data_IF_611411146143
#
_entry.id   IF_611411146143
#
_cell.length_a   1.000
_cell.length_b   1.000
_cell.length_c   1.000
_cell.angle_alpha   90.00
_cell.angle_beta   90.00
_cell.angle_gamma   90.00
#
_symmetry.space_group_name_H-M   'P 1'
#
loop_
_entity.id
_entity.type
_entity.pdbx_description
1 polymer ?
#
# COMPACT_ATOMS: atom_id res chain seq x y z
N UNK A 1 15.60 -14.13 -8.18
CA UNK A 1 14.57 -13.39 -7.36
C UNK A 1 13.39 -14.20 -7.36
N UNK A 2 12.55 -14.78 -6.27
CA UNK A 2 11.47 -15.71 -5.97
C UNK A 2 10.25 -14.86 -6.58
N UNK A 3 8.93 -15.60 -6.66
CA UNK A 3 8.20 -14.75 -6.92
C UNK A 3 7.36 -13.85 -5.69
N UNK A 4 7.54 -14.84 -4.82
CA UNK A 4 7.58 -13.80 -3.04
C UNK A 4 8.42 -12.19 -3.17
N UNK A 5 9.55 -12.64 -3.43
CA UNK A 5 9.90 -11.11 -3.28
C UNK A 5 9.61 -10.46 -4.56
N UNK A 6 9.08 -10.75 -5.74
CA UNK A 6 8.98 -9.65 -7.08
C UNK A 6 7.28 -9.46 -6.77
N UNK A 7 6.40 -9.84 -6.20
CA UNK A 7 5.37 -9.20 -5.55
C UNK A 7 5.45 -8.37 -4.13
N UNK A 8 5.97 -8.68 -3.21
CA UNK A 8 6.59 -7.61 -2.40
C UNK A 8 7.50 -6.44 -2.80
N UNK A 9 8.19 -6.51 -3.90
CA UNK A 9 8.80 -5.13 -4.49
C UNK A 9 7.85 -4.41 -5.49
N UNK A 10 6.72 -5.33 -6.11
CA UNK A 10 5.98 -4.82 -6.81
C UNK A 10 4.81 -3.61 -5.90
N UNK A 11 4.23 -4.81 -4.68
CA UNK A 11 3.78 -3.71 -3.76
C UNK A 11 4.27 -2.46 -2.64
N UNK A 12 5.81 -2.82 -2.65
CA UNK A 12 6.21 -1.18 -2.27
C UNK A 12 6.64 -0.14 -3.43
N UNK A 13 6.73 -0.47 -4.41
CA UNK A 13 6.71 0.21 -5.55
C UNK A 13 5.11 1.21 -5.95
N UNK A 14 4.22 0.46 -5.60
CA UNK A 14 2.71 0.91 -5.57
C UNK A 14 2.54 1.57 -4.73
N UNK A 15 3.28 1.33 -3.06
CA UNK A 15 2.63 2.33 -1.98
C UNK A 15 3.73 3.70 -1.97
N UNK A 16 4.53 3.60 -2.39
CA UNK A 16 5.50 4.92 -3.30
C UNK A 16 4.50 5.70 -4.01
N UNK A 17 4.35 5.27 -4.92
CA UNK A 17 2.98 5.63 -5.94
C UNK A 17 2.13 6.33 -5.36
N UNK A 18 1.47 5.56 -4.58
CA UNK A 18 -0.18 5.79 -3.32
C UNK A 18 0.72 7.00 -2.85
N UNK A 19 1.73 7.46 -2.09
CA UNK A 19 2.38 7.88 -1.15
C UNK A 19 2.61 9.18 -1.64
N UNK A 20 3.08 8.90 -2.89
CA UNK A 20 3.42 10.08 -4.51
C UNK A 20 1.72 10.96 -4.35
N UNK A 21 0.68 10.32 -4.79
CA UNK A 21 -0.47 10.57 -4.80
C UNK A 21 -1.01 11.21 -3.51
N UNK A 22 -1.07 10.44 -2.84
CA UNK A 22 -1.30 11.49 -1.24
C UNK A 22 -0.78 12.98 -1.01
N UNK A 23 0.74 13.19 -0.93
CA UNK A 23 1.45 14.23 -0.95
C UNK A 23 1.34 15.52 -2.03
N UNK A 24 0.35 14.96 -2.96
CA UNK A 24 -0.15 15.99 -3.88
C UNK A 24 -1.17 16.77 -3.53
N UNK A 25 -2.20 15.19 -3.24
CA UNK A 25 -3.84 15.51 -2.71
C UNK A 25 -4.10 14.80 -1.61
N UNK A 26 -3.93 15.48 -0.13
CA UNK A 26 -4.14 15.27 0.82
C UNK A 26 -6.10 14.63 1.25
N UNK A 27 -6.78 15.12 0.74
CA UNK A 27 -8.43 14.16 0.07
C UNK A 27 -7.94 12.87 0.04
N UNK A 28 -7.29 12.25 -0.63
CA UNK A 28 -7.44 11.05 -1.27
C UNK A 28 -6.90 9.76 0.01
N UNK A 29 -6.66 10.67 1.16
CA UNK A 29 -6.69 9.98 2.45
C UNK A 29 -7.96 9.07 2.51
N UNK A 30 -8.88 10.33 3.10
CA UNK A 30 -9.98 9.79 2.79
C UNK A 30 -10.78 8.04 2.31
N UNK A 31 -10.30 8.26 1.20
CA UNK A 31 -10.71 7.20 0.26
C UNK A 31 -10.29 5.82 0.44
N UNK A 32 -8.86 5.86 1.42
CA UNK A 32 -8.32 5.28 1.61
C UNK A 32 -9.22 4.55 2.78
N UNK A 33 -9.51 5.44 3.79
CA UNK A 33 -9.95 5.21 5.26
C UNK A 33 -11.70 4.30 4.84
N UNK A 34 -12.37 5.22 3.97
CA UNK A 34 -13.49 4.36 3.33
C UNK A 34 -13.17 3.02 3.20
N UNK A 35 -12.01 3.04 2.32
CA UNK A 35 -11.75 1.57 2.10
C UNK A 35 -11.79 0.64 3.12
N UNK A 36 -11.48 1.03 4.01
CA UNK A 36 -10.54 0.20 5.27
C UNK A 36 -11.95 -0.23 5.82
N UNK A 37 -13.04 0.81 5.96
CA UNK A 37 -13.66 1.06 6.80
C UNK A 37 -15.16 -0.47 6.42
N UNK A 38 -14.74 -0.31 5.03
CA UNK A 38 -16.12 -1.13 4.14
C UNK A 38 -15.42 -2.57 4.47
N UNK A 39 -14.07 -2.51 4.22
CA UNK A 39 -13.62 -4.28 4.49
C UNK A 39 -13.96 -4.78 5.68
N UNK A 40 -14.13 -3.91 6.79
CA UNK A 40 -14.01 -4.54 8.04
C UNK A 40 -15.11 -4.49 8.61
N UNK A 41 -16.30 -3.87 7.76
CA UNK A 41 -17.97 -3.97 7.67
C UNK A 41 -18.36 -5.08 7.20
N UNK A 42 -17.58 -5.77 6.03
CA UNK A 42 -18.00 -6.79 5.32
C UNK A 42 -17.43 -8.24 5.69
N UNK A 43 -15.85 -8.33 6.73
CA UNK A 43 -15.38 -9.17 7.08
C UNK A 43 -15.38 -9.83 8.20
N UNK A 44 -16.20 -8.76 9.22
CA UNK A 44 -16.43 -9.41 10.38
C UNK A 44 -14.71 -9.52 10.89
N UNK A 45 -14.43 -10.20 12.40
CA UNK A 45 -13.80 -10.03 13.25
C UNK A 45 -12.77 -11.68 12.40
N UNK A 46 -11.53 -10.93 12.41
CA UNK A 46 -10.16 -11.45 11.28
C UNK A 46 -9.25 -11.34 12.36
N UNK A 47 -8.50 -12.27 11.97
CA UNK A 47 -6.94 -12.48 11.78
C UNK A 47 -5.87 -10.77 11.96
N UNK A 48 -6.95 -10.35 10.22
CA UNK A 48 -6.19 -8.87 9.98
C UNK A 48 -6.49 -7.76 10.68
N UNK A 49 -7.41 -7.81 11.84
CA UNK A 49 -7.66 -6.82 12.87
C UNK A 49 -6.82 -5.83 13.88
N UNK A 50 -5.48 -6.57 14.06
CA UNK A 50 -4.22 -6.10 14.23
C UNK A 50 -4.08 -5.15 13.42
N UNK A 51 -3.41 -5.56 12.20
CA UNK A 51 -3.41 -4.54 10.76
C UNK A 51 -4.02 -3.59 10.70
N UNK A 52 -5.17 -3.84 10.46
CA UNK A 52 -6.41 -2.64 10.13
C UNK A 52 -6.78 -1.50 11.19
N UNK A 53 -6.19 -1.78 12.69
CA UNK A 53 -6.11 -1.05 13.67
C UNK A 53 -4.88 -0.37 13.75
N UNK A 54 -3.86 -0.81 13.28
CA UNK A 54 -2.60 -0.39 13.14
C UNK A 54 -2.72 0.35 11.46
N UNK A 55 -3.24 0.44 10.26
CA UNK A 55 -3.42 0.89 9.08
C UNK A 55 -4.41 2.29 9.58
N UNK A 56 -5.66 1.95 10.47
CA UNK A 56 -6.28 3.08 11.09
C UNK A 56 -5.59 4.31 11.71
N UNK A 57 -4.65 3.68 12.71
CA UNK A 57 -3.72 4.64 13.58
C UNK A 57 -2.80 5.58 12.48
N UNK A 58 -2.23 4.88 11.40
CA UNK A 58 -1.32 5.46 10.56
C UNK A 58 -2.07 6.56 9.59
N UNK A 59 -3.41 6.17 9.03
CA UNK A 59 -4.55 7.05 8.77
C UNK A 59 -4.42 8.38 9.56
N UNK A 60 -4.57 8.46 10.30
CA UNK A 60 -4.85 9.17 11.49
C UNK A 60 -3.82 9.99 11.68
N UNK A 61 -2.84 9.62 11.24
CA UNK A 61 -1.40 9.94 11.80
C UNK A 61 -1.03 11.31 10.69
N UNK A 62 0.37 12.01 11.09
CA UNK A 62 0.84 12.82 10.01
C UNK A 62 1.29 12.22 8.96
N UNK A 63 1.41 12.61 7.49
CA UNK A 63 1.65 12.43 6.78
C UNK A 63 3.28 11.74 6.62
N UNK A 64 4.24 12.60 7.08
CA UNK A 64 5.13 11.62 7.15
C UNK A 64 5.39 10.33 8.02
N UNK A 65 4.99 10.16 8.99
CA UNK A 65 4.73 8.79 9.59
C UNK A 65 3.90 7.67 8.86
N UNK A 66 3.31 7.94 8.20
CA UNK A 66 2.27 7.40 7.63
C UNK A 66 3.20 6.57 5.96
N UNK A 67 4.19 7.52 5.80
CA UNK A 67 4.85 7.76 4.47
C UNK A 67 6.25 6.52 4.87
N UNK A 68 6.26 6.83 6.23
CA UNK A 68 7.63 5.71 6.62
C UNK A 68 6.97 4.46 6.76
N UNK A 69 5.83 4.58 7.64
CA UNK A 69 5.29 3.35 7.70
C UNK A 69 5.20 2.23 6.62
N UNK A 70 4.41 2.40 5.53
CA UNK A 70 3.75 2.19 4.06
C UNK A 70 4.96 2.18 3.24
N UNK A 71 6.46 2.54 3.19
CA UNK A 71 7.71 2.36 2.55
C UNK A 71 8.60 1.05 3.63
N UNK A 72 8.36 1.11 4.95
CA UNK A 72 9.10 0.56 5.67
C UNK A 72 9.57 -0.75 4.66
N UNK A 73 10.97 -1.60 4.36
CA UNK A 73 11.10 -2.38 3.98
C UNK A 73 11.52 -4.15 4.76
N UNK A 74 10.97 -3.68 5.51
CA UNK A 74 10.35 -4.77 7.04
C UNK A 74 9.88 -5.65 7.03
N UNK A 75 10.32 -7.02 7.70
CA UNK A 75 8.85 -7.92 7.24
C UNK A 75 7.56 -7.63 8.07
N UNK A 76 7.51 -6.68 9.14
CA UNK A 76 6.71 -6.24 9.46
C UNK A 76 6.02 -4.54 8.09
N UNK A 77 6.68 -4.60 7.66
CA UNK A 77 6.33 -3.45 6.57
C UNK A 77 5.44 -4.44 5.58
N UNK A 78 5.70 -5.50 5.13
CA UNK A 78 5.93 -6.31 3.79
C UNK A 78 4.21 -7.03 4.52
N UNK A 79 4.08 -7.19 5.56
CA UNK A 79 2.65 -7.73 6.07
C UNK A 79 2.03 -6.62 6.01
N UNK A 80 2.06 -5.80 6.88
CA UNK A 80 1.16 -4.13 5.89
C UNK A 80 0.69 -3.85 5.29
N UNK A 81 1.51 -4.01 3.60
CA UNK A 81 1.24 -3.60 2.63
C UNK A 81 0.50 -5.09 2.05
N UNK A 82 0.63 -5.92 2.53
CA UNK A 82 0.10 -7.31 2.31
C UNK A 82 -1.86 -6.85 2.24
N UNK A 83 -2.10 -6.07 3.40
CA UNK A 83 -3.77 -5.48 3.40
C UNK A 83 -3.54 -4.42 3.45
N UNK A 84 -3.31 -3.50 3.04
CA UNK A 84 -3.21 -2.22 2.59
C UNK A 84 -4.55 -1.32 2.00
N UNK A 85 -4.44 -0.41 2.71
CA UNK A 85 -6.07 0.30 1.97
C UNK A 85 -5.16 1.37 0.81
N UNK A 86 -4.24 1.67 0.90
CA UNK A 86 -3.42 2.68 0.02
C UNK A 86 -3.05 1.99 -1.05
N UNK A 87 -3.78 0.83 -1.75
CA UNK A 87 -3.72 0.42 -3.10
C UNK A 87 -4.77 1.06 -3.91
N UNK A 88 -5.94 1.62 -3.36
CA UNK A 88 -7.11 1.84 -4.04
C UNK A 88 -6.86 3.19 -5.03
N UNK A 89 -5.68 3.82 -4.06
CA UNK A 89 -5.41 5.08 -4.90
C UNK A 89 -4.38 5.24 -5.79
N UNK A 90 -4.21 3.56 -6.23
CA UNK A 90 -3.42 3.68 -7.43
C UNK A 90 -4.42 2.95 -8.51
N UNK A 91 -4.07 3.75 -9.97
CA UNK A 91 -5.34 3.38 -11.07
C UNK A 91 -4.64 2.25 -11.53
N UNK A 92 -5.56 1.64 -12.54
CA UNK A 92 -5.15 0.69 -13.15
C UNK A 92 -4.28 0.52 -13.98
N UNK A 93 -4.49 2.05 -14.67
CA UNK A 93 -3.19 2.40 -15.45
C UNK A 93 -1.80 2.66 -15.19
N UNK A 94 -1.80 3.36 -13.80
CA UNK A 94 -0.50 3.23 -12.88
C UNK A 94 -0.05 2.01 -12.67
N UNK A 95 -0.51 1.17 -12.47
CA UNK A 95 -0.55 -0.17 -11.68
C UNK A 95 -0.05 -0.87 -13.10
N UNK A 96 -0.41 -1.41 -14.42
CA UNK A 96 0.50 -1.33 -15.65
C UNK A 96 1.52 -0.71 -16.05
N UNK A 97 1.77 0.73 -16.11
CA UNK A 97 3.09 1.42 -15.68
C UNK A 97 4.48 0.27 -14.83
N UNK A 98 3.70 0.21 -13.83
CA UNK A 98 5.01 -0.09 -12.80
C UNK A 98 4.74 -1.21 -12.91
N UNK A 99 4.17 -2.45 -13.29
CA UNK A 99 4.23 -3.52 -14.00
C UNK A 99 5.45 -3.87 -14.88
N UNK A 100 5.32 -2.79 -16.16
CA UNK A 100 6.04 -2.62 -17.27
C UNK A 100 7.12 -2.17 -16.64
N UNK A 101 7.63 -1.23 -15.97
CA UNK A 101 9.08 -0.75 -15.60
C UNK A 101 9.42 -2.17 -14.72
N UNK A 102 8.95 -3.06 -14.02
CA UNK A 102 9.60 -4.18 -13.38
C UNK A 102 9.78 -5.01 -14.21
N UNK A 103 9.33 -4.70 -15.37
CA UNK A 103 9.78 -6.19 -16.25
C UNK A 103 11.20 -5.41 -16.94
N UNK A 104 11.03 -4.11 -17.28
CA UNK A 104 12.16 -3.53 -18.19
C UNK A 104 13.15 -3.13 -17.14
N UNK A 105 13.25 -3.74 -15.68
CA UNK A 105 14.90 -3.44 -14.85
C UNK A 105 14.85 -4.90 -14.93
N UNK A 106 14.33 -5.69 -14.68
CA UNK A 106 14.89 -7.58 -15.03
C UNK A 106 15.57 -7.72 -16.14
N UNK A 107 15.16 -7.03 -17.25
CA UNK A 107 15.55 -7.24 -18.75
C UNK A 107 16.84 -6.62 -19.28
N UNK A 108 17.34 -5.48 -18.56
CA UNK A 108 18.85 -4.61 -18.58
C UNK A 108 19.47 -5.65 -17.86
N UNK A 109 20.38 -6.07 -18.47
CA UNK A 109 21.87 -7.48 -18.47
C UNK A 109 22.83 -6.61 -17.58
#
# INVERSE_FOLDING_TARGET
>A
MNRQQQLDQFSLALHRRAMAALHLDPAQRERARQTLARWRQQSGETRSDVLWNEWEQLLASDLEVLTRAALDDSEHGQLMRSVSPLGVLVSQAERMTLLQQAREEVAVP
#
